data_IF_929393578499
#
_entry.id   IF_929393578499
#
_cell.length_a   1.000
_cell.length_b   1.000
_cell.length_c   1.000
_cell.angle_alpha   90.00
_cell.angle_beta   90.00
_cell.angle_gamma   90.00
#
_symmetry.space_group_name_H-M   'P 1'
#
loop_
_entity.id
_entity.type
_entity.pdbx_description
1 polymer ?
#
# COMPACT_ATOMS: atom_id res chain seq x y z
N UNK A 1 4.29 18.19 11.82
CA UNK A 1 4.87 17.35 11.38
C UNK A 1 4.03 16.25 12.37
N UNK A 2 3.06 15.43 12.49
CA UNK A 2 2.61 14.85 13.09
C UNK A 2 3.80 13.57 13.39
N UNK A 3 4.17 12.52 14.37
CA UNK A 3 4.66 11.86 14.49
C UNK A 3 4.18 10.00 14.31
N UNK A 4 4.44 10.18 13.23
CA UNK A 4 3.93 7.83 12.23
C UNK A 4 5.35 7.24 12.81
N UNK A 5 5.88 7.34 13.37
CA UNK A 5 7.30 6.38 14.21
C UNK A 5 6.23 5.14 15.11
N UNK A 6 5.20 5.25 15.34
CA UNK A 6 4.50 3.78 16.10
C UNK A 6 4.55 3.31 15.02
N UNK A 7 3.45 4.15 13.77
CA UNK A 7 3.00 3.20 12.75
C UNK A 7 3.72 1.90 12.15
N UNK A 8 5.43 2.93 12.15
CA UNK A 8 6.49 2.48 11.29
C UNK A 8 6.90 1.11 11.95
N UNK A 9 6.80 1.68 13.22
CA UNK A 9 7.33 0.04 14.50
C UNK A 9 6.40 -0.87 14.08
N UNK A 10 4.67 -0.41 14.05
CA UNK A 10 4.21 -2.11 13.89
C UNK A 10 4.07 -2.56 12.67
N UNK A 11 4.16 -2.16 11.47
CA UNK A 11 4.53 -2.39 10.44
C UNK A 11 5.96 -3.25 10.14
N UNK A 12 6.97 -2.62 10.65
CA UNK A 12 8.26 -3.23 10.86
C UNK A 12 8.66 -4.89 11.47
N UNK A 13 7.60 -4.57 12.51
CA UNK A 13 7.18 -6.00 13.60
C UNK A 13 6.54 -6.64 12.61
N UNK A 14 5.51 -6.57 12.40
CA UNK A 14 4.69 -7.30 11.45
C UNK A 14 5.04 -7.69 10.36
N UNK A 15 5.61 -7.24 10.01
CA UNK A 15 6.75 -7.92 8.44
C UNK A 15 7.46 -9.11 9.09
N UNK A 16 7.65 -9.07 10.02
CA UNK A 16 8.96 -10.18 10.46
C UNK A 16 8.36 -11.02 11.32
N UNK A 17 7.47 -10.39 12.06
CA UNK A 17 6.70 -11.72 12.76
C UNK A 17 5.45 -11.62 12.58
N UNK A 18 4.64 -11.50 11.58
CA UNK A 18 2.92 -11.61 11.48
C UNK A 18 2.22 -10.88 12.49
N UNK A 19 2.47 -10.39 13.44
CA UNK A 19 1.77 -10.17 14.37
C UNK A 19 1.61 -8.26 14.69
N UNK A 20 0.21 -8.24 14.80
CA UNK A 20 0.11 -7.12 14.64
C UNK A 20 -0.15 -6.31 16.11
N UNK A 21 1.03 -5.55 16.93
CA UNK A 21 0.54 -4.91 17.70
C UNK A 21 0.11 -3.73 18.00
N UNK A 22 -1.19 -4.02 17.82
CA UNK A 22 -2.39 -2.53 18.17
C UNK A 22 -2.13 -1.72 19.21
N UNK A 23 -1.83 -2.49 20.30
CA UNK A 23 -1.66 -1.39 21.58
C UNK A 23 -0.88 0.02 20.94
N UNK A 24 0.27 -0.04 20.68
CA UNK A 24 1.08 0.71 19.97
C UNK A 24 0.22 1.64 18.95
N UNK A 25 -1.01 1.55 18.19
CA UNK A 25 -1.65 2.24 17.71
C UNK A 25 -2.67 3.40 18.45
N UNK A 26 -2.99 2.87 19.46
CA UNK A 26 -3.43 3.38 20.14
C UNK A 26 -3.19 4.81 20.73
N UNK A 27 -4.47 5.96 20.53
CA UNK A 27 -4.61 7.43 20.70
C UNK A 27 -3.82 7.83 19.57
N UNK A 28 -3.13 7.44 18.14
CA UNK A 28 -2.86 8.17 17.25
C UNK A 28 -4.48 8.65 16.04
N UNK A 29 -4.10 9.57 15.68
CA UNK A 29 -5.40 10.47 15.71
C UNK A 29 -5.32 10.38 13.79
N UNK A 30 -5.97 10.63 13.06
CA UNK A 30 -6.85 10.61 11.91
C UNK A 30 -5.15 11.25 11.05
N UNK A 31 -4.69 12.08 11.67
CA UNK A 31 -3.79 12.78 10.88
C UNK A 31 -2.49 12.29 10.63
N UNK A 32 -2.04 11.18 11.75
CA UNK A 32 -0.73 10.53 12.08
C UNK A 32 -1.14 9.59 10.72
N UNK A 33 -2.11 9.16 10.51
CA UNK A 33 -2.27 8.48 9.59
C UNK A 33 -1.82 8.90 8.31
N UNK A 34 -2.85 9.82 7.58
CA UNK A 34 -2.68 10.75 6.78
C UNK A 34 -0.90 11.24 6.31
N UNK A 35 -0.34 11.73 7.38
CA UNK A 35 0.73 11.91 7.27
C UNK A 35 1.88 10.96 6.79
N UNK A 36 1.51 9.56 7.35
CA UNK A 36 2.27 8.28 7.08
C UNK A 36 1.70 7.64 5.76
N UNK A 37 0.34 7.81 5.33
CA UNK A 37 0.06 7.19 3.67
C UNK A 37 0.49 8.38 2.80
N UNK A 38 0.63 8.88 3.43
CA UNK A 38 0.91 10.69 2.46
C UNK A 38 2.57 10.27 1.90
N UNK A 39 3.36 10.15 3.01
CA UNK A 39 4.78 9.59 2.95
C UNK A 39 5.18 8.36 2.04
N UNK A 40 4.70 7.58 2.58
CA UNK A 40 4.75 6.13 1.77
C UNK A 40 4.07 6.11 0.32
N UNK A 41 3.33 6.64 -0.09
CA UNK A 41 3.08 6.98 -1.26
C UNK A 41 4.15 8.10 -2.18
N UNK A 42 4.63 8.84 -1.40
CA UNK A 42 5.64 9.52 -2.03
C UNK A 42 6.81 8.92 -2.49
N UNK A 43 7.52 8.21 -1.40
CA UNK A 43 8.62 7.20 -0.95
C UNK A 43 8.53 6.00 -1.95
N UNK A 44 7.15 5.68 -2.46
CA UNK A 44 7.00 4.43 -3.41
C UNK A 44 7.33 5.18 -5.23
N UNK A 45 6.40 6.71 -5.31
CA UNK A 45 6.65 7.13 -6.28
C UNK A 45 8.16 7.45 -6.73
N UNK A 46 8.80 7.79 -5.55
CA UNK A 46 10.23 8.15 -5.87
C UNK A 46 11.20 6.83 -6.60
N UNK A 47 10.98 5.44 -6.12
CA UNK A 47 11.24 4.33 -7.05
C UNK A 47 11.17 3.74 -8.22
N UNK A 48 9.35 4.21 -8.74
CA UNK A 48 8.81 3.80 -9.83
C UNK A 48 9.60 3.68 -11.20
N UNK A 49 10.93 4.52 -11.36
CA UNK A 49 11.67 4.42 -12.60
C UNK A 49 13.08 3.88 -12.23
N UNK A 50 13.53 3.71 -10.94
CA UNK A 50 14.71 2.86 -10.26
C UNK A 50 14.65 1.74 -10.06
N UNK A 51 13.37 1.22 -9.27
CA UNK A 51 13.46 0.08 -8.78
C UNK A 51 12.24 -0.70 -8.64
N UNK A 52 11.64 -0.59 -9.66
CA UNK A 52 9.87 -0.63 -9.76
C UNK A 52 9.11 -2.01 -9.17
N UNK A 53 10.20 -3.25 -9.02
CA UNK A 53 9.89 -4.04 -8.27
C UNK A 53 9.64 -4.06 -6.62
N UNK A 54 10.88 -3.20 -6.09
CA UNK A 54 11.04 -2.57 -4.71
C UNK A 54 9.50 -1.64 -4.83
N UNK A 55 9.24 -0.77 -5.12
CA UNK A 55 8.21 0.22 -5.52
C UNK A 55 6.54 -0.78 -5.67
N UNK A 56 6.84 -2.02 -6.09
CA UNK A 56 6.19 -2.95 -6.15
C UNK A 56 5.33 -3.35 -4.58
N UNK A 57 6.41 -4.21 -4.58
CA UNK A 57 6.74 -4.75 -2.81
C UNK A 57 6.14 -3.86 -1.78
N UNK A 58 6.66 -2.51 -1.52
CA UNK A 58 6.17 -1.70 -0.55
C UNK A 58 5.20 -1.12 -0.93
N UNK A 59 3.82 -1.19 -2.09
CA UNK A 59 2.93 -0.73 -2.50
C UNK A 59 2.13 -2.10 -1.89
N UNK A 60 2.46 -3.25 -2.23
CA UNK A 60 1.53 -4.39 -2.03
C UNK A 60 1.54 -4.17 -0.21
N UNK A 61 2.40 -4.44 0.24
CA UNK A 61 3.09 -4.25 1.81
C UNK A 61 2.07 -2.93 2.22
N UNK A 62 2.04 -1.74 1.77
CA UNK A 62 1.10 -0.70 2.33
C UNK A 62 0.23 -1.21 2.57
N UNK A 63 -0.72 -1.03 0.91
CA UNK A 63 -2.20 -2.03 1.17
C UNK A 63 -2.71 -3.43 2.25
N UNK A 64 -1.69 -4.01 2.12
CA UNK A 64 -1.86 -5.26 2.66
C UNK A 64 -2.18 -4.98 4.07
N UNK A 65 -1.29 -3.95 4.79
CA UNK A 65 -0.87 -3.50 6.09
C UNK A 65 -1.92 -2.80 6.58
N UNK A 66 -2.15 -1.57 5.67
CA UNK A 66 -3.55 -0.50 5.87
C UNK A 66 -5.07 -1.34 5.67
N UNK A 67 -5.23 -2.62 4.93
CA UNK A 67 -6.54 -3.35 4.77
C UNK A 67 -6.93 -4.03 6.52
N UNK A 68 -5.30 -4.53 7.08
CA UNK A 68 -5.25 -5.63 8.02
C UNK A 68 -5.49 -4.98 8.85
N UNK A 69 -4.92 -3.29 9.17
CA UNK A 69 -4.89 -2.62 10.41
C UNK A 69 -6.59 -1.90 10.25
N UNK A 70 -7.54 -1.76 9.49
CA UNK A 70 -8.22 -0.86 9.33
C UNK A 70 -9.85 -2.43 9.63
N UNK A 71 -9.53 -3.74 9.51
CA UNK A 71 -10.19 -4.82 9.89
C UNK A 71 -10.61 -4.32 11.85
N UNK A 72 -9.53 -3.66 12.21
CA UNK A 72 -9.46 -3.74 13.83
C UNK A 72 -9.59 -2.21 14.26
N UNK A 73 -9.30 -1.04 13.51
CA UNK A 73 -9.42 0.09 13.46
C UNK A 73 -10.12 0.81 11.97
N UNK A 74 -11.42 0.68 12.23
CA UNK A 74 -12.28 1.14 10.87
C UNK A 74 -11.91 2.61 10.08
N UNK A 75 -11.87 3.84 11.52
CA UNK A 75 -11.74 4.97 11.08
C UNK A 75 -10.08 5.45 10.06
N UNK A 76 -9.91 3.96 9.97
CA UNK A 76 -8.12 4.66 9.30
C UNK A 76 -8.80 4.37 7.58
N UNK A 77 -10.08 3.96 7.57
CA UNK A 77 -10.59 3.71 6.28
C UNK A 77 -10.84 5.00 5.17
N UNK A 78 -11.31 6.20 6.04
CA UNK A 78 -11.42 7.43 5.47
C UNK A 78 -10.03 7.53 5.03
N UNK A 79 -8.79 7.79 5.49
CA UNK A 79 -7.40 8.08 5.17
C UNK A 79 -7.25 7.24 4.35
N UNK A 80 -7.32 6.36 4.39
CA UNK A 80 -6.92 5.06 2.82
C UNK A 80 -7.61 5.86 2.05
N UNK A 81 -9.10 6.10 2.10
CA UNK A 81 -9.43 6.20 0.82
C UNK A 81 -9.39 7.26 0.02
N UNK A 82 -9.27 8.59 0.77
CA UNK A 82 -9.00 9.50 0.32
C UNK A 82 -7.26 9.76 -0.64
N UNK A 83 -6.28 8.78 -0.47
CA UNK A 83 -5.09 8.72 -1.41
C UNK A 83 -5.79 7.35 -2.52
N UNK A 84 -7.17 6.67 -2.73
CA UNK A 84 -7.33 5.70 -3.40
C UNK A 84 -6.70 6.85 -4.87
N UNK A 85 -7.16 7.43 -5.07
CA UNK A 85 -6.59 7.94 -6.41
C UNK A 85 -5.10 7.94 -6.80
N UNK A 86 -4.51 8.29 -5.85
CA UNK A 86 -3.03 8.31 -5.84
C UNK A 86 -2.66 6.97 -6.14
N UNK A 87 -3.06 5.63 -5.30
CA UNK A 87 -3.06 4.71 -5.54
C UNK A 87 -2.90 3.86 -6.53
N UNK A 88 -4.27 4.68 -7.11
CA UNK A 88 -4.41 4.16 -8.40
C UNK A 88 -3.53 4.52 -9.61
N UNK A 89 -3.25 5.39 -9.40
CA UNK A 89 -2.19 6.22 -10.44
C UNK A 89 -0.73 5.75 -10.42
N UNK A 90 -0.31 5.26 -9.17
CA UNK A 90 1.24 4.80 -8.53
C UNK A 90 0.97 3.11 -9.18
N UNK A 91 -0.55 2.39 -9.13
CA UNK A 91 -0.10 0.74 -9.56
C UNK A 91 -0.39 1.19 -11.85
N UNK A 92 -0.99 2.15 -11.70
CA UNK A 92 -1.02 1.71 -13.48
C UNK A 92 0.58 2.56 -13.46
N UNK A 93 1.45 3.32 -13.13
CA UNK A 93 2.66 3.81 -13.46
C UNK A 93 3.43 1.99 -13.35
N UNK A 94 3.24 1.89 -12.00
CA UNK A 94 4.15 0.50 -11.75
C UNK A 94 3.64 -0.72 -12.82
N UNK A 95 2.67 -0.56 -13.20
CA UNK A 95 2.32 -1.43 -14.49
C UNK A 95 3.02 -1.52 -15.81
N UNK A 96 3.15 -0.06 -16.35
CA UNK A 96 4.07 0.58 -17.11
C UNK A 96 5.09 -0.21 -16.98
N UNK A 97 5.68 0.42 -15.89
CA UNK A 97 7.24 0.11 -15.44
C UNK A 97 7.67 -1.59 -15.22
N UNK A 98 6.83 -2.33 -15.25
CA UNK A 98 6.64 -3.37 -15.23
C UNK A 98 6.28 -4.17 -16.27
N UNK A 99 6.08 -3.51 -17.80
CA UNK A 99 5.60 -3.67 -18.73
C UNK A 99 4.33 -4.61 -18.83
N UNK A 100 3.48 -4.87 -17.68
CA UNK A 100 2.00 -5.35 -17.57
C UNK A 100 1.23 -4.66 -18.43
N UNK A 101 0.02 -4.95 -19.13
CA UNK A 101 -0.45 -4.74 -20.42
C UNK A 101 -2.08 -4.26 -19.15
N UNK A 102 -2.38 -4.96 -17.96
CA UNK A 102 -3.84 -4.58 -17.81
C UNK A 102 -3.41 -5.36 -16.28
N UNK A 103 -4.00 -4.38 -15.72
CA UNK A 103 -4.28 -4.30 -14.04
C UNK A 103 -5.92 -4.27 -13.67
N UNK A 104 -6.04 -4.84 -12.61
CA UNK A 104 -7.16 -5.04 -11.94
C UNK A 104 -7.14 -4.13 -10.84
N UNK A 105 -7.76 -3.43 -9.69
CA UNK A 105 -7.64 -3.22 -8.70
C UNK A 105 -9.40 -3.14 -8.13
N UNK A 106 -9.92 -4.23 -6.99
CA UNK A 106 -10.51 -4.24 -6.62
C UNK A 106 -10.76 -4.12 -5.10
N UNK A 107 -11.68 -3.35 -4.38
CA UNK A 107 -12.07 -2.84 -3.33
C UNK A 107 -13.15 -3.26 -2.96
N UNK A 108 -13.40 -3.96 -2.37
CA UNK A 108 -15.04 -4.65 -1.40
C UNK A 108 -14.95 -4.61 -0.08
N UNK A 109 -16.02 -4.96 0.32
CA UNK A 109 -16.40 -4.08 1.90
C UNK A 109 -17.28 -5.62 2.49
N UNK A 110 -16.60 -6.23 3.52
CA UNK A 110 -15.65 -5.37 4.85
C UNK A 110 -14.57 -5.54 4.14
N UNK A 111 -13.83 -3.86 4.25
CA UNK A 111 -12.53 -3.69 4.06
C UNK A 111 -11.67 -4.62 3.23
N UNK A 112 -11.41 -4.55 1.64
CA UNK A 112 -10.71 -5.15 0.99
C UNK A 112 -9.94 -4.51 -0.18
N UNK A 113 -8.56 -5.19 -0.55
CA UNK A 113 -7.94 -4.25 -1.86
C UNK A 113 -7.25 -5.83 -2.47
N UNK A 114 -7.35 -6.19 -3.22
CA UNK A 114 -7.20 -6.90 -4.27
C UNK A 114 -6.45 -6.38 -5.29
N UNK A 115 -5.32 -6.56 -5.80
CA UNK A 115 -4.57 -6.12 -7.19
C UNK A 115 -3.68 -7.60 -7.67
N UNK A 116 -4.42 -7.21 -9.30
CA UNK A 116 -3.81 -8.68 -10.02
C UNK A 116 -2.97 -7.66 -10.95
N UNK A 117 -1.71 -8.25 -11.28
CA UNK A 117 -0.87 -7.77 -12.68
C UNK A 117 -0.83 -8.41 -13.64
N UNK A 118 -1.45 -8.64 -14.67
CA UNK A 118 -1.52 -9.55 -16.34
C UNK A 118 -0.79 -9.51 -16.82
N UNK A 119 0.23 -10.37 -16.50
CA UNK A 119 1.56 -10.57 -17.68
C UNK A 119 1.73 -11.37 -18.49
N UNK A 120 1.63 -10.34 -19.62
CA UNK A 120 1.93 -11.94 -20.67
C UNK A 120 2.52 -12.58 -21.21
N UNK A 121 1.81 -14.06 -20.82
CA UNK A 121 3.35 -15.06 -21.08
C UNK A 121 2.99 -15.46 -22.54
N UNK A 122 3.91 -14.54 -22.97
CA UNK A 122 4.09 -15.13 -25.08
C UNK A 122 5.46 -14.30 -25.02
N UNK A 123 6.70 -15.45 -24.91
CA UNK A 123 7.42 -15.47 -26.32
C UNK A 123 6.96 -15.31 -26.90
N UNK A 124 7.65 -14.62 -28.15
CA UNK A 124 7.64 -14.78 -29.34
C UNK A 124 8.19 -16.05 -30.06
N UNK A 125 7.31 -16.77 -30.37
CA UNK A 125 7.63 -18.13 -31.26
C UNK A 125 8.27 -17.45 -32.64
N UNK A 126 9.56 -18.22 -32.80
CA UNK A 126 10.13 -17.77 -34.07
C UNK A 126 10.31 -16.51 -34.71
#
# INVERSE_FOLDING_TARGET
MEDFSAIKEVLERWKVSGELELRKLTGLNINSWRDYFKQEITDIESLLDSAAEDAHERLATLLTFAVVVAKVRPFITAPLLRYFSDIKSLIQKLAKNLGVNDTEITIGFPFTIDMSFNIPTSKPSK
#
